data_IF_419816438790
#
_entry.id   IF_419816438790
#
_cell.length_a   1.000
_cell.length_b   1.000
_cell.length_c   1.000
_cell.angle_alpha   90.00
_cell.angle_beta   90.00
_cell.angle_gamma   90.00
#
_symmetry.space_group_name_H-M   'P 1'
#
loop_
_entity.id
_entity.type
_entity.pdbx_description
1 polymer ?
#
# COMPACT_ATOMS: atom_id res chain seq x y z
N UNK A 1 9.87 -2.70 8.39
CA UNK A 1 8.63 -2.30 7.85
C UNK A 1 7.98 -3.27 7.02
N UNK A 2 6.50 -2.95 7.53
CA UNK A 2 5.60 -4.00 6.83
C UNK A 2 5.05 -3.38 5.12
N UNK A 3 4.87 -3.42 4.60
CA UNK A 3 4.77 -3.08 3.23
C UNK A 3 3.42 -3.96 2.38
N UNK A 4 2.28 -3.28 2.24
CA UNK A 4 1.26 -4.00 1.39
C UNK A 4 1.44 -3.16 0.06
N UNK A 5 1.55 -3.94 -1.09
CA UNK A 5 1.08 -3.32 -2.51
C UNK A 5 -0.16 -4.09 -2.78
N UNK A 6 -0.59 -3.07 -3.14
CA UNK A 6 -1.88 -3.43 -4.26
C UNK A 6 -2.16 -2.94 -5.92
N UNK A 7 -1.99 -4.25 -6.41
CA UNK A 7 -1.77 -4.24 -7.68
C UNK A 7 -3.06 -4.20 -8.26
N UNK A 8 -4.22 -3.70 -9.10
CA UNK A 8 -5.30 -3.70 -9.70
C UNK A 8 -4.49 -4.74 -10.68
N UNK A 9 -5.36 -5.92 -10.97
CA UNK A 9 -5.40 -6.45 -12.41
C UNK A 9 -6.81 -6.00 -13.35
N UNK A 10 -6.59 -7.02 -14.38
CA UNK A 10 -7.23 -6.39 -15.50
C UNK A 10 -8.85 -6.21 -14.98
N UNK A 11 -9.33 -5.15 -15.50
CA UNK A 11 -10.90 -4.85 -15.10
C UNK A 11 -11.23 -4.27 -13.81
N UNK A 12 -9.71 -3.81 -13.34
CA UNK A 12 -10.11 -3.05 -11.77
C UNK A 12 -8.84 -2.14 -11.81
N UNK A 13 -8.53 -0.65 -10.90
CA UNK A 13 -7.52 0.23 -11.44
C UNK A 13 -7.57 0.86 -9.59
N UNK A 14 -7.50 2.24 -9.47
CA UNK A 14 -6.78 2.96 -8.28
C UNK A 14 -8.25 2.82 -7.58
N UNK A 15 -9.24 2.98 -8.07
CA UNK A 15 -10.31 3.07 -7.15
C UNK A 15 -10.53 1.70 -6.19
N UNK A 16 -10.53 0.59 -6.70
CA UNK A 16 -10.51 -0.98 -6.04
C UNK A 16 -9.18 -0.86 -5.33
N UNK A 17 -8.22 -0.42 -5.49
CA UNK A 17 -7.30 -0.38 -4.72
C UNK A 17 -7.08 0.91 -3.64
N UNK A 18 -8.40 1.67 -4.01
CA UNK A 18 -8.36 2.60 -2.60
C UNK A 18 -9.30 1.61 -1.29
N UNK A 19 -10.17 1.12 -1.91
CA UNK A 19 -11.36 0.36 -1.23
C UNK A 19 -10.54 -0.76 -1.02
N UNK A 20 -10.07 -1.46 -1.41
CA UNK A 20 -9.48 -2.15 -0.53
C UNK A 20 -8.19 -1.95 0.54
N UNK A 21 -7.71 -0.83 0.09
CA UNK A 21 -6.78 -0.05 1.30
C UNK A 21 -7.73 0.55 2.54
N UNK A 22 -8.79 0.90 2.51
CA UNK A 22 -9.67 0.85 3.59
C UNK A 22 -10.14 0.09 4.33
N UNK A 23 -10.51 -1.56 3.58
CA UNK A 23 -10.48 -2.53 4.66
C UNK A 23 -9.27 -3.19 4.93
N UNK A 24 -8.41 -3.19 4.69
CA UNK A 24 -6.65 -3.53 4.82
C UNK A 24 -6.20 -2.51 6.14
N UNK A 25 -7.19 -1.14 6.18
CA UNK A 25 -6.72 -0.61 7.48
C UNK A 25 -7.34 -0.90 8.34
N UNK A 26 -8.65 -1.35 8.22
CA UNK A 26 -9.40 -1.09 9.42
C UNK A 26 -8.73 -2.70 9.85
N UNK A 27 -8.29 -3.82 9.50
CA UNK A 27 -7.99 -5.05 9.71
C UNK A 27 -6.54 -4.58 10.58
N UNK A 28 -5.62 -3.64 10.37
CA UNK A 28 -4.36 -3.21 10.89
C UNK A 28 -5.17 -2.43 11.76
N UNK A 29 -5.91 -1.41 12.11
CA UNK A 29 -6.20 -1.09 13.26
C UNK A 29 -6.89 -1.74 14.22
N UNK A 30 -7.77 -2.72 13.93
CA UNK A 30 -7.84 -3.61 14.67
C UNK A 30 -6.88 -4.04 15.88
N UNK A 31 -5.57 -4.46 14.85
CA UNK A 31 -4.40 -5.17 15.89
C UNK A 31 -3.66 -4.17 16.51
N UNK A 32 -3.94 -2.56 16.50
CA UNK A 32 -3.14 -1.76 16.53
C UNK A 32 -1.91 -1.12 16.13
N UNK A 33 -2.21 -1.35 14.99
CA UNK A 33 -1.41 -1.11 14.29
C UNK A 33 -1.83 -0.14 13.21
N UNK A 34 -0.92 1.42 13.00
CA UNK A 34 -1.08 2.31 11.84
C UNK A 34 -0.62 2.03 10.39
N UNK A 35 -0.96 2.62 9.67
CA UNK A 35 -0.45 2.66 8.23
C UNK A 35 -0.91 3.98 7.40
N UNK A 36 0.61 3.87 6.26
CA UNK A 36 0.53 5.43 5.79
C UNK A 36 0.14 4.97 4.29
N UNK A 37 -0.65 5.42 3.45
CA UNK A 37 -1.03 5.26 1.99
C UNK A 37 0.15 6.10 1.69
N UNK A 38 0.39 5.45 0.22
CA UNK A 38 1.58 5.80 -1.12
C UNK A 38 0.73 5.75 -2.32
N UNK A 39 0.76 6.52 -3.49
CA UNK A 39 0.50 5.87 -4.50
C UNK A 39 2.14 5.16 -4.87
N UNK A 40 1.54 3.94 -5.57
CA UNK A 40 2.49 3.39 -6.57
C UNK A 40 3.86 4.13 -7.26
N UNK A 41 2.85 5.64 -8.27
CA UNK A 41 3.22 6.39 -9.21
C UNK A 41 2.91 5.49 -10.99
N UNK A 42 2.62 4.43 -10.08
CA UNK A 42 2.03 3.57 -11.72
C UNK A 42 0.28 3.62 -11.61
N UNK A 43 -0.27 1.90 -11.58
CA UNK A 43 -1.68 2.05 -11.17
C UNK A 43 -1.84 1.26 -10.06
N UNK A 44 -1.19 1.12 -8.97
CA UNK A 44 -1.35 0.34 -7.74
C UNK A 44 -1.02 1.60 -6.69
N UNK A 45 -1.43 1.14 -5.86
CA UNK A 45 -1.29 2.08 -3.92
C UNK A 45 -0.66 0.87 -3.47
N UNK A 46 0.02 1.72 -2.18
CA UNK A 46 0.93 0.86 -1.18
C UNK A 46 0.48 1.48 -0.18
N UNK A 47 0.68 0.87 1.31
CA UNK A 47 0.13 1.26 2.51
C UNK A 47 1.45 0.75 3.26
N UNK A 48 2.47 1.38 4.16
CA UNK A 48 3.05 1.42 4.86
C UNK A 48 3.23 1.12 6.15
N UNK A 49 3.48 0.20 6.84
CA UNK A 49 3.85 -0.08 8.12
C UNK A 49 4.99 0.49 9.04
N UNK A 50 5.11 1.53 9.73
CA UNK A 50 6.51 1.32 10.21
C UNK A 50 6.54 0.15 11.12
N UNK A 51 7.29 -0.22 11.18
CA UNK A 51 7.63 -1.15 12.99
C UNK A 51 8.82 -0.07 13.61
N UNK A 52 10.20 -0.11 13.17
CA UNK A 52 11.12 0.55 13.79
C UNK A 52 11.83 -0.72 15.11
N UNK A 53 10.68 -0.99 15.20
CA UNK A 53 11.49 -2.31 16.39
C UNK A 53 11.80 -3.84 15.91
N UNK A 54 12.56 -4.42 16.45
CA UNK A 54 13.65 -5.82 15.65
C UNK A 54 12.18 -6.59 15.31
N UNK A 55 12.66 -7.15 14.28
CA UNK A 55 11.83 -7.62 13.39
C UNK A 55 12.35 -8.69 12.39
N UNK A 56 11.48 -10.18 11.77
CA UNK A 56 12.31 -10.59 10.53
C UNK A 56 11.83 -10.24 9.52
N UNK A 57 11.71 -10.44 8.33
CA UNK A 57 11.34 -10.77 7.25
C UNK A 57 10.13 -11.55 6.77
N UNK A 58 10.77 -12.39 7.76
CA UNK A 58 9.62 -14.36 7.29
C UNK A 58 8.46 -13.62 8.16
N UNK A 59 8.46 -13.29 9.34
CA UNK A 59 7.12 -12.84 10.32
C UNK A 59 6.38 -11.80 9.85
N UNK A 60 7.29 -10.61 9.15
CA UNK A 60 6.62 -9.41 8.44
C UNK A 60 5.45 -10.28 7.22
N UNK A 61 6.31 -11.11 6.17
CA UNK A 61 5.73 -11.64 5.04
C UNK A 61 4.44 -12.46 5.74
N UNK A 62 4.93 -13.41 6.58
CA UNK A 62 3.39 -14.20 6.90
C UNK A 62 2.49 -13.64 7.43
N UNK A 63 2.44 -12.13 8.40
CA UNK A 63 1.29 -11.58 8.44
C UNK A 63 1.02 -10.67 7.51
N UNK A 64 1.31 -10.16 6.58
CA UNK A 64 1.11 -9.47 5.16
C UNK A 64 -0.14 -10.88 4.83
N UNK A 65 0.39 -11.63 4.61
CA UNK A 65 -0.04 -12.90 3.45
C UNK A 65 -1.60 -13.39 4.50
N UNK A 66 -1.53 -13.66 5.71
CA UNK A 66 -2.46 -13.85 6.45
C UNK A 66 -3.24 -12.85 6.60
N UNK A 67 -3.49 -11.05 6.57
CA UNK A 67 -4.37 -10.66 6.47
C UNK A 67 -4.89 -10.19 4.80
N UNK A 68 -3.84 -10.66 4.20
CA UNK A 68 -4.49 -10.28 2.51
C UNK A 68 -5.62 -11.68 2.38
N UNK A 69 -4.59 -13.09 3.04
CA UNK A 69 -5.70 -13.82 2.86
C UNK A 69 -7.09 -13.76 3.73
N UNK A 70 -7.21 -13.03 5.07
CA UNK A 70 -8.32 -12.85 5.42
C UNK A 70 -9.31 -12.27 4.81
N UNK A 71 -9.31 -10.63 4.06
CA UNK A 71 -9.44 -10.22 2.88
C UNK A 71 -9.99 -10.92 1.80
N UNK A 72 -9.33 -11.65 1.13
CA UNK A 72 -9.48 -12.45 0.21
C UNK A 72 -10.58 -13.51 0.46
N UNK A 73 -11.02 -14.13 1.83
CA UNK A 73 -11.55 -15.09 1.51
C UNK A 73 -13.05 -14.56 2.56
N UNK A 74 -12.94 -13.03 3.09
CA UNK A 74 -14.33 -11.71 2.54
C UNK A 74 -14.77 -11.27 1.66
N UNK A 75 -13.93 -11.45 0.56
CA UNK A 75 -14.08 -10.23 -0.79
C UNK A 75 -13.19 -11.06 -1.67
N UNK A 76 -13.75 -12.53 -1.87
CA UNK A 76 -13.13 -13.58 -3.06
C UNK A 76 -13.44 -13.29 -4.47
N UNK A 77 -14.80 -12.07 -4.53
CA UNK A 77 -14.44 -11.32 -6.14
C UNK A 77 -13.79 -10.31 -6.49
N UNK A 78 -13.02 -9.36 -5.15
CA UNK A 78 -12.72 -8.50 -5.61
C UNK A 78 -11.28 -8.65 -5.06
N UNK A 79 -10.82 -9.81 -3.87
CA UNK A 79 -9.43 -9.45 -3.90
C UNK A 79 -8.49 -10.74 -4.16
N UNK A 80 -7.22 -10.60 -4.27
CA UNK A 80 -6.81 -12.47 -4.34
C UNK A 80 -4.96 -12.05 -3.71
N UNK A 81 -4.51 -13.35 -3.32
CA UNK A 81 -3.13 -13.02 -2.78
C UNK A 81 -2.30 -14.26 -3.69
N UNK A 82 -2.69 -14.32 -4.68
CA UNK A 82 -2.35 -15.56 -5.37
C UNK A 82 -1.78 -14.77 -6.56
N UNK A 83 -0.36 -14.55 -6.81
CA UNK A 83 0.38 -14.69 -7.73
C UNK A 83 0.16 -14.43 -9.10
N UNK A 84 0.44 -14.23 -10.18
CA UNK A 84 0.23 -14.13 -11.20
C UNK A 84 -0.99 -13.48 -12.23
N UNK A 85 -0.82 -12.65 -13.27
CA UNK A 85 -2.16 -12.05 -14.02
C UNK A 85 -3.33 -13.16 -14.00
N UNK A 86 -3.23 -14.19 -14.20
CA UNK A 86 -4.70 -14.78 -14.50
C UNK A 86 -5.60 -14.92 -13.11
N UNK A 87 -4.80 -14.90 -11.88
CA UNK A 87 -5.57 -14.73 -10.58
C UNK A 87 -5.86 -13.78 -10.04
N UNK A 88 -5.75 -12.37 -11.04
CA UNK A 88 -5.72 -11.38 -10.22
C UNK A 88 -7.23 -10.40 -11.29
N UNK A 89 -7.62 -11.04 -12.58
CA UNK A 89 -8.67 -10.47 -13.81
C UNK A 89 -9.90 -10.16 -12.41
N UNK A 90 -10.68 -8.93 -12.95
CA UNK A 90 -11.45 -8.31 -11.95
C UNK A 90 -11.48 -8.36 -10.51
N UNK A 91 -9.84 -8.57 -9.99
CA UNK A 91 -9.60 -8.30 -8.52
C UNK A 91 -8.25 -7.21 -7.94
N UNK A 92 -8.02 -7.46 -7.36
CA UNK A 92 -6.82 -6.21 -6.77
C UNK A 92 -5.75 -7.81 -5.82
N UNK A 93 -4.52 -7.59 -6.40
CA UNK A 93 -3.76 -8.46 -5.72
C UNK A 93 -3.26 -7.75 -4.89
N UNK A 94 -2.99 -8.34 -3.48
CA UNK A 94 -2.03 -7.65 -2.13
C UNK A 94 -1.26 -8.56 -2.76
N UNK A 95 -0.08 -7.61 -2.59
CA UNK A 95 1.14 -8.58 -2.90
C UNK A 95 1.95 -8.46 -1.67
N UNK A 96 1.66 -9.36 -0.60
CA UNK A 96 2.21 -10.06 0.61
C UNK A 96 3.65 -10.26 0.14
N UNK A 97 4.65 -10.32 -0.82
CA UNK A 97 5.72 -11.02 -1.39
C UNK A 97 6.80 -10.25 -1.12
N UNK A 98 6.30 -8.54 -1.25
CA UNK A 98 7.21 -7.18 -0.97
C UNK A 98 7.84 -7.06 0.08
N UNK A 99 7.21 -7.97 1.41
CA UNK A 99 7.98 -8.12 2.36
C UNK A 99 9.15 -8.85 2.72
N UNK A 100 9.60 -10.40 1.07
CA UNK A 100 10.59 -10.91 1.55
C UNK A 100 11.63 -9.63 1.60
N UNK A 101 12.94 -10.23 2.06
CA UNK A 101 14.04 -9.87 1.89
C UNK A 101 15.22 -9.57 0.95
N UNK A 102 14.38 -10.50 -0.08
CA UNK A 102 15.25 -10.09 -1.75
C UNK A 102 14.51 -9.32 -2.29
N UNK A 103 13.26 -8.64 -2.31
CA UNK A 103 12.36 -7.48 -3.01
C UNK A 103 12.53 -6.08 -2.62
N UNK A 104 12.19 -5.25 -3.50
CA UNK A 104 12.63 -3.88 -3.29
C UNK A 104 10.88 -3.13 -3.44
N UNK A 105 10.78 -2.53 -3.16
CA UNK A 105 9.41 -1.35 -3.47
C UNK A 105 10.11 0.05 -3.28
N UNK A 106 9.50 0.87 -4.57
CA UNK A 106 9.90 2.10 -4.78
C UNK A 106 9.43 3.35 -3.63
N UNK A 107 10.95 3.94 -2.98
CA UNK A 107 10.96 5.33 -1.99
C UNK A 107 9.64 5.87 -1.89
N UNK A 108 9.31 6.57 -1.35
CA UNK A 108 8.30 7.72 -1.45
C UNK A 108 9.20 8.90 -2.23
N UNK A 109 8.28 9.82 -3.04
CA UNK A 109 8.79 10.61 -3.63
C UNK A 109 9.75 10.23 -4.74
N UNK A 110 10.24 8.87 -5.17
CA UNK A 110 11.15 8.67 -6.37
C UNK A 110 9.75 8.64 -7.40
N UNK A 111 10.66 9.04 -8.51
CA UNK A 111 9.98 9.55 -10.18
C UNK A 111 10.00 7.96 -10.85
N UNK A 112 8.45 8.06 -11.46
CA UNK A 112 8.50 6.66 -12.50
C UNK A 112 9.51 6.93 -13.39
N UNK A 113 10.72 6.02 -14.17
CA UNK A 113 10.74 5.66 -15.21
C UNK A 113 9.66 5.54 -16.57
N UNK A 114 8.92 6.91 -17.34
CA UNK A 114 7.83 6.70 -17.94
C UNK A 114 7.39 7.56 -18.83
N UNK A 115 6.85 7.51 -19.56
CA UNK A 115 6.02 9.18 -20.74
C UNK A 115 6.34 10.21 -19.73
N UNK A 116 5.28 9.88 -19.20
CA UNK A 116 4.46 11.05 -17.62
C UNK A 116 5.48 10.72 -16.42
N UNK A 117 6.39 11.12 -16.08
CA UNK A 117 7.28 10.52 -15.13
C UNK A 117 6.16 11.56 -13.71
N UNK A 118 5.76 10.62 -13.19
CA UNK A 118 4.96 10.50 -12.42
C UNK A 118 5.50 9.66 -10.81
N UNK A 119 4.97 10.24 -9.94
CA UNK A 119 6.25 10.22 -8.50
C UNK A 119 5.28 9.27 -7.81
N UNK A 120 5.88 8.18 -7.24
CA UNK A 120 5.43 7.90 -6.00
C UNK A 120 5.03 8.71 -4.45
N UNK A 121 3.64 9.02 -4.39
CA UNK A 121 3.95 10.03 -3.75
C UNK A 121 3.04 9.46 -2.45
N UNK A 122 3.13 10.02 -1.36
CA UNK A 122 2.52 9.61 -0.63
C UNK A 122 1.42 10.70 0.17
N UNK A 123 0.17 10.03 0.28
CA UNK A 123 -1.69 10.35 -0.03
C UNK A 123 -1.94 10.73 1.60
N UNK A 124 -2.88 11.53 1.99
CA UNK A 124 -3.91 11.56 2.56
C UNK A 124 -5.09 10.14 2.98
N UNK A 125 -5.24 9.97 4.32
CA UNK A 125 -6.40 8.75 4.34
C UNK A 125 -7.51 9.23 3.26
N UNK A 126 -8.12 10.96 3.60
CA UNK A 126 -9.09 11.31 2.71
C UNK A 126 -9.10 11.59 1.56
N UNK A 127 -7.75 11.35 0.73
CA UNK A 127 -7.11 10.99 -0.40
C UNK A 127 -7.60 9.39 -1.31
N UNK A 128 -7.47 8.94 -0.20
CA UNK A 128 -7.86 7.55 -0.32
C UNK A 128 -9.39 7.07 -0.72
N UNK A 129 -10.12 8.04 0.36
CA UNK A 129 -11.42 7.68 0.03
C UNK A 129 -12.41 8.15 -0.78
N UNK A 130 -11.57 9.39 -1.19
CA UNK A 130 -12.07 10.27 -2.86
C UNK A 130 -11.89 9.43 -3.78
N UNK A 131 -10.38 8.89 -3.48
CA UNK A 131 -9.84 7.63 -4.69
C UNK A 131 -11.10 6.64 -4.48
N UNK A 132 -11.16 5.98 -3.73
CA UNK A 132 -12.88 5.14 -3.56
C UNK A 132 -13.49 5.18 -4.45
N UNK A 133 -14.23 6.52 -4.54
CA UNK A 133 -15.32 7.08 -5.21
C UNK A 133 -14.70 7.51 -6.75
N UNK A 134 -13.52 7.18 -7.00
CA UNK A 134 -13.17 7.49 -8.18
C UNK A 134 -12.20 8.77 -8.83
N UNK A 135 -11.83 9.61 -7.60
CA UNK A 135 -10.72 10.76 -7.80
C UNK A 135 -9.59 10.12 -8.55
N UNK A 136 -8.91 10.96 -9.20
CA UNK A 136 -7.87 10.34 -10.02
C UNK A 136 -6.32 10.69 -8.62
N UNK A 137 -5.52 9.68 -8.62
CA UNK A 137 -4.32 9.42 -8.26
C UNK A 137 -3.02 9.27 -8.68
N UNK A 138 -2.51 10.01 -9.24
CA UNK A 138 -1.59 10.41 -10.12
C UNK A 138 -0.98 11.82 -10.14
N UNK A 139 0.41 11.62 -9.96
CA UNK A 139 0.92 12.89 -9.26
C UNK A 139 2.26 13.38 -10.29
N UNK A 140 2.37 14.41 -10.91
CA UNK A 140 3.75 14.94 -11.59
C UNK A 140 4.79 15.29 -10.82
N UNK A 141 5.78 15.40 -11.17
CA UNK A 141 7.29 15.73 -10.07
C UNK A 141 6.77 17.51 -9.62
N UNK A 142 6.21 18.48 -10.30
CA UNK A 142 5.57 19.95 -9.69
C UNK A 142 4.94 19.85 -9.09
N UNK A 143 3.80 18.76 -9.42
CA UNK A 143 2.14 18.82 -8.14
C UNK A 143 2.66 18.48 -6.58
N UNK A 144 3.68 17.24 -6.98
CA UNK A 144 4.65 16.72 -5.67
C UNK A 144 5.08 17.72 -5.01
N UNK A 145 6.02 18.41 -5.63
CA UNK A 145 6.96 19.63 -4.90
C UNK A 145 5.84 20.50 -4.23
N UNK A 146 4.81 20.71 -5.20
CA UNK A 146 3.70 21.94 -4.47
C UNK A 146 3.21 21.37 -3.15
N UNK A 147 2.75 20.07 -3.27
CA UNK A 147 2.27 19.29 -2.12
C UNK A 147 3.08 19.34 -0.86
N UNK A 148 4.39 18.90 -1.15
CA UNK A 148 5.09 18.92 -0.27
C UNK A 148 5.39 20.31 0.25
N UNK A 149 5.31 21.47 0.01
CA UNK A 149 5.92 22.60 0.60
C UNK A 149 4.08 22.93 1.16
N UNK A 150 3.15 22.40 1.06
CA UNK A 150 1.84 22.83 1.47
C UNK A 150 1.31 21.81 2.90
N UNK A 151 1.40 20.89 2.34
CA UNK A 151 1.51 19.90 3.50
C UNK A 151 2.46 19.16 4.74
N UNK A 152 3.76 19.37 3.76
CA UNK A 152 4.82 18.50 4.43
C UNK A 152 5.54 17.25 4.20
N UNK A 153 6.42 17.04 4.42
CA UNK A 153 6.30 15.64 4.53
C UNK A 153 4.88 14.71 5.04
N UNK A 154 4.17 14.05 4.61
CA UNK A 154 3.14 13.02 5.56
C UNK A 154 4.12 11.51 5.31
N UNK A 155 5.08 11.50 5.31
CA UNK A 155 6.15 9.88 5.61
C UNK A 155 6.50 10.03 6.89
N UNK A 156 6.87 11.38 7.34
CA UNK A 156 7.83 12.30 8.27
C UNK A 156 7.42 11.01 9.70
N UNK A 157 6.15 10.56 10.43
CA UNK A 157 5.94 9.78 11.37
C UNK A 157 6.70 8.47 11.13
N UNK A 158 6.83 7.99 9.67
CA UNK A 158 7.07 6.31 9.49
C UNK A 158 8.44 6.41 9.94
N UNK A 159 9.53 7.33 10.15
CA UNK A 159 10.96 7.26 10.48
C UNK A 159 10.83 6.70 12.02
N UNK A 160 9.88 7.59 12.51
CA UNK A 160 9.76 7.28 14.00
C UNK A 160 9.10 6.61 15.03
N UNK A 161 8.11 6.15 14.40
CA UNK A 161 6.91 5.88 14.80
C UNK A 161 7.19 4.05 15.28
N UNK A 162 7.22 3.74 16.05
CA UNK A 162 7.66 1.84 16.54
C UNK A 162 6.52 1.32 17.33
N UNK A 163 6.03 0.30 16.06
CA UNK A 163 5.04 -0.65 16.50
C UNK A 163 5.40 -2.26 16.31
N UNK A 164 4.64 -3.03 16.55
CA UNK A 164 5.41 -4.09 16.90
C UNK A 164 3.74 -5.41 16.79
N UNK A 165 4.92 -6.08 15.71
CA UNK A 165 3.62 -7.26 14.73
C UNK A 165 2.94 -8.19 15.94
N UNK A 166 1.68 -8.21 16.24
CA UNK A 166 1.06 -9.65 16.65
C UNK A 166 2.11 -10.68 16.63
N UNK A 167 2.20 -11.54 17.54
CA UNK A 167 3.05 -12.55 17.94
C UNK A 167 4.63 -12.26 17.54
N UNK A 168 5.32 -10.97 17.20
CA UNK A 168 6.75 -11.12 17.61
C UNK A 168 7.04 -11.27 19.18
N UNK A 169 7.71 -12.39 19.55
CA UNK A 169 8.63 -12.82 20.72
C UNK A 169 10.18 -12.41 20.79
#
# INVERSE_FOLDING_TARGET
MLVYDLDPGEDTGMAECCQIAQLLVEVLVAVGLQAWPKTSGSKGLQLYVPLNTPHTHHHVSAFAKATGQLLERDRPRQVTTTMGARNRIGKVLIDWSQNSRHKTTIAPYSLRAKPNPTVSTPITWDEVDAGADGAPLSFEADIVLKRVSELGDLFAPTVALEQTLPGAA
#
